data_IF_425305417704
#
_entry.id   IF_425305417704
#
_cell.length_a   1.000
_cell.length_b   1.000
_cell.length_c   1.000
_cell.angle_alpha   90.00
_cell.angle_beta   90.00
_cell.angle_gamma   90.00
#
_symmetry.space_group_name_H-M   'P 1'
#
loop_
_entity.id
_entity.type
_entity.pdbx_description
1 polymer ?
#
# COMPACT_ATOMS: atom_id res chain seq x y z
N UNK A 1 -11.76 -87.10 -15.19
CA UNK A 1 -13.22 -87.14 -15.54
C UNK A 1 -14.32 -85.54 -15.65
N UNK A 2 -15.15 -85.85 -16.26
CA UNK A 2 -15.91 -84.55 -16.39
C UNK A 2 -16.27 -84.47 -15.94
N UNK A 3 -16.87 -83.01 -15.73
CA UNK A 3 -17.85 -81.94 -16.07
C UNK A 3 -17.98 -80.78 -16.21
N UNK A 4 -18.27 -79.72 -17.48
CA UNK A 4 -19.41 -79.62 -17.73
C UNK A 4 -20.15 -79.17 -16.69
N UNK A 5 -20.49 -78.02 -16.79
CA UNK A 5 -21.22 -76.85 -18.02
C UNK A 5 -21.53 -75.31 -17.15
N UNK A 6 -21.46 -74.56 -17.66
CA UNK A 6 -21.79 -73.17 -17.21
C UNK A 6 -21.57 -71.62 -18.34
N UNK A 7 -22.33 -71.92 -19.14
CA UNK A 7 -22.56 -70.05 -19.72
C UNK A 7 -23.35 -69.40 -19.19
N UNK A 8 -22.47 -68.15 -19.03
CA UNK A 8 -22.93 -66.94 -18.56
C UNK A 8 -22.33 -66.10 -19.50
N UNK A 9 -22.74 -65.48 -20.44
CA UNK A 9 -22.96 -64.26 -20.82
C UNK A 9 -21.79 -63.56 -21.69
N UNK A 10 -22.05 -63.42 -23.17
CA UNK A 10 -21.60 -62.54 -23.98
C UNK A 10 -22.39 -61.94 -24.28
N UNK A 11 -22.52 -60.89 -23.86
CA UNK A 11 -23.62 -59.52 -24.13
C UNK A 11 -22.44 -58.33 -23.18
N UNK A 12 -22.34 -57.44 -23.71
CA UNK A 12 -21.48 -56.21 -23.05
C UNK A 12 -20.25 -55.77 -22.42
N UNK A 13 -18.99 -56.24 -23.03
CA UNK A 13 -18.00 -56.01 -22.73
C UNK A 13 -18.20 -54.63 -23.48
N UNK A 14 -18.36 -53.45 -23.23
CA UNK A 14 -18.99 -52.33 -23.85
C UNK A 14 -18.57 -50.98 -23.31
N UNK A 15 -17.33 -51.12 -22.43
CA UNK A 15 -16.78 -49.80 -21.95
C UNK A 15 -15.13 -50.00 -21.31
N UNK A 16 -14.77 -50.60 -22.66
CA UNK A 16 -13.11 -50.77 -22.51
C UNK A 16 -12.82 -48.92 -22.56
N UNK A 17 -12.16 -48.25 -21.67
CA UNK A 17 -11.79 -47.11 -21.74
C UNK A 17 -10.13 -47.46 -22.91
N UNK A 18 -10.80 -45.75 -24.01
CA UNK A 18 -9.76 -45.93 -24.71
C UNK A 18 -8.50 -45.43 -24.42
N UNK A 19 -7.21 -46.17 -24.55
CA UNK A 19 -5.92 -45.71 -24.48
C UNK A 19 -5.58 -44.34 -24.73
N UNK A 20 -5.62 -43.18 -23.74
CA UNK A 20 -5.21 -41.66 -23.78
C UNK A 20 -3.61 -41.59 -24.52
N UNK A 21 -3.12 -42.11 -25.31
CA UNK A 21 -1.83 -41.40 -25.99
C UNK A 21 -1.42 -40.60 -24.52
N UNK A 22 -0.34 -40.98 -24.43
CA UNK A 22 0.85 -40.11 -23.37
C UNK A 22 0.89 -39.09 -23.70
N UNK A 23 0.33 -38.07 -23.16
CA UNK A 23 0.92 -36.87 -23.22
C UNK A 23 2.26 -36.05 -23.46
N UNK A 24 2.98 -35.37 -24.44
CA UNK A 24 4.26 -35.53 -24.61
C UNK A 24 4.37 -34.19 -23.12
N UNK A 25 5.96 -35.18 -22.48
CA UNK A 25 6.33 -34.33 -21.34
C UNK A 25 6.36 -33.20 -21.95
N UNK A 26 5.67 -32.42 -21.64
CA UNK A 26 5.81 -30.48 -21.95
C UNK A 26 7.47 -30.38 -21.00
N UNK A 27 8.55 -30.63 -21.73
CA UNK A 27 9.44 -30.04 -21.68
C UNK A 27 9.66 -29.36 -20.90
N UNK A 28 10.45 -28.77 -19.92
CA UNK A 28 10.50 -27.56 -19.34
C UNK A 28 11.56 -26.51 -20.02
N UNK A 29 11.55 -26.21 -20.94
CA UNK A 29 11.80 -25.46 -22.01
C UNK A 29 11.67 -24.19 -22.33
N UNK A 30 10.07 -24.25 -22.13
CA UNK A 30 8.81 -22.80 -21.78
C UNK A 30 9.05 -22.52 -20.56
N UNK A 31 9.72 -22.88 -19.49
CA UNK A 31 9.91 -21.76 -18.28
C UNK A 31 11.59 -21.36 -18.14
N UNK A 32 12.57 -21.80 -18.93
CA UNK A 32 13.46 -20.96 -19.01
C UNK A 32 13.75 -20.01 -20.21
N UNK A 33 12.52 -19.65 -20.85
CA UNK A 33 12.61 -18.72 -21.58
C UNK A 33 12.02 -17.46 -21.16
N UNK A 34 11.12 -17.58 -20.00
CA UNK A 34 10.83 -16.15 -19.40
C UNK A 34 11.67 -15.44 -18.16
N UNK A 35 13.13 -16.18 -18.42
CA UNK A 35 13.77 -15.20 -17.13
C UNK A 35 14.31 -14.43 -17.76
N UNK A 36 13.74 -12.84 -18.14
CA UNK A 36 14.24 -12.01 -18.24
C UNK A 36 15.61 -12.00 -17.48
N UNK A 37 16.71 -11.73 -17.67
CA UNK A 37 17.93 -11.89 -17.11
C UNK A 37 17.49 -10.12 -16.33
N UNK A 38 17.44 -10.63 -15.41
CA UNK A 38 16.80 -8.93 -14.33
C UNK A 38 18.27 -8.55 -14.53
N UNK A 39 17.68 -7.19 -14.87
CA UNK A 39 18.28 -5.99 -15.23
C UNK A 39 19.65 -5.47 -14.36
N UNK A 40 21.14 -5.76 -14.23
CA UNK A 40 22.03 -5.82 -13.52
C UNK A 40 21.73 -4.34 -12.76
N UNK A 41 22.14 -4.23 -11.12
CA UNK A 41 22.04 -3.29 -10.51
C UNK A 41 22.24 -2.30 -11.03
N UNK A 42 23.61 -1.69 -12.12
CA UNK A 42 23.94 -0.78 -12.87
C UNK A 42 23.05 -0.26 -13.93
N UNK A 43 22.45 -1.58 -14.27
CA UNK A 43 21.61 -1.33 -15.47
C UNK A 43 20.14 -0.45 -15.09
N UNK A 44 20.38 -0.98 -13.79
CA UNK A 44 18.08 -0.23 -13.16
C UNK A 44 19.11 1.18 -12.40
N UNK A 45 20.42 1.36 -12.24
CA UNK A 45 20.41 2.50 -11.81
C UNK A 45 20.69 3.77 -13.12
N UNK A 46 21.07 3.16 -14.11
CA UNK A 46 21.56 3.67 -14.98
C UNK A 46 19.96 4.80 -15.95
N UNK A 47 19.21 3.40 -15.77
CA UNK A 47 17.64 3.83 -16.07
C UNK A 47 16.74 4.38 -15.45
N UNK A 48 17.02 4.62 -13.99
CA UNK A 48 16.10 4.97 -12.68
C UNK A 48 16.71 6.49 -12.77
N UNK A 49 18.25 7.03 -13.28
CA UNK A 49 19.11 8.31 -13.23
C UNK A 49 18.30 8.83 -14.60
N UNK A 50 18.30 8.32 -15.56
CA UNK A 50 17.62 8.77 -16.82
C UNK A 50 16.60 9.40 -16.28
N UNK A 51 15.79 8.56 -16.22
CA UNK A 51 14.22 9.13 -15.91
C UNK A 51 14.14 10.15 -15.06
N UNK A 52 14.52 9.87 -13.66
CA UNK A 52 14.79 11.39 -12.87
C UNK A 52 15.72 12.02 -13.38
N UNK A 53 16.17 12.42 -14.09
CA UNK A 53 16.88 13.32 -15.01
C UNK A 53 15.28 14.30 -16.14
N UNK A 54 15.05 13.06 -17.07
CA UNK A 54 14.03 14.00 -17.33
C UNK A 54 12.84 14.52 -16.87
N UNK A 55 12.55 13.78 -15.55
CA UNK A 55 11.48 14.59 -14.22
C UNK A 55 12.23 15.71 -14.19
N UNK A 56 12.94 15.97 -13.63
CA UNK A 56 13.57 17.23 -13.18
C UNK A 56 13.83 18.31 -13.99
N UNK A 57 13.98 18.07 -15.31
CA UNK A 57 13.64 18.79 -16.21
C UNK A 57 12.41 19.57 -16.50
N UNK A 58 11.40 18.66 -16.77
CA UNK A 58 10.28 18.55 -16.83
C UNK A 58 9.85 19.85 -15.16
N UNK A 59 10.08 19.28 -14.63
CA UNK A 59 9.61 20.20 -13.07
C UNK A 59 10.69 21.37 -12.86
N UNK A 60 11.86 21.77 -13.55
CA UNK A 60 12.38 22.72 -13.37
C UNK A 60 11.76 23.94 -14.14
N UNK A 61 11.44 23.26 -15.61
CA UNK A 61 10.38 23.95 -16.62
C UNK A 61 9.35 24.48 -16.33
N UNK A 62 8.45 23.67 -15.60
CA UNK A 62 7.31 24.16 -14.94
C UNK A 62 7.25 25.51 -13.53
N UNK A 63 7.90 24.33 -12.71
CA UNK A 63 7.98 25.76 -10.86
C UNK A 63 8.94 26.84 -11.25
N UNK A 64 9.82 26.68 -12.53
CA UNK A 64 10.52 27.80 -12.34
C UNK A 64 9.49 29.17 -12.62
N UNK A 65 8.57 29.28 -13.88
CA UNK A 65 7.65 29.99 -14.02
C UNK A 65 6.51 30.42 -12.71
N UNK A 66 6.19 29.02 -11.83
CA UNK A 66 5.21 28.93 -10.98
C UNK A 66 5.67 29.84 -9.40
N UNK A 67 6.88 29.07 -9.25
CA UNK A 67 8.06 29.44 -7.76
C UNK A 67 9.21 30.11 -8.20
N UNK A 68 9.73 30.42 -8.94
CA UNK A 68 10.44 31.39 -9.73
C UNK A 68 10.75 32.65 -9.25
N UNK A 69 9.78 33.26 -9.85
CA UNK A 69 9.55 34.53 -9.43
C UNK A 69 8.24 35.12 -8.55
N UNK A 70 8.35 35.81 -7.60
CA UNK A 70 7.17 36.45 -7.02
C UNK A 70 7.06 37.82 -7.30
N UNK A 71 6.12 38.07 -7.08
CA UNK A 71 6.20 39.90 -7.67
C UNK A 71 5.07 40.21 -5.82
N UNK A 72 6.57 40.74 -5.16
CA UNK A 72 6.27 41.55 -3.88
C UNK A 72 5.88 42.94 -4.64
N UNK A 73 4.67 44.00 -4.13
CA UNK A 73 4.44 45.03 -3.83
C UNK A 73 5.18 46.06 -3.26
N UNK A 74 5.76 46.87 -3.31
CA UNK A 74 6.68 48.26 -2.95
C UNK A 74 5.81 49.26 -2.76
N UNK A 75 6.14 50.24 -1.74
CA UNK A 75 5.25 51.66 -1.54
C UNK A 75 5.89 52.42 -3.23
N UNK A 76 6.74 51.87 -3.76
CA UNK A 76 7.08 52.64 -4.74
C UNK A 76 6.74 51.68 -6.50
N UNK A 77 6.37 50.81 -6.18
CA UNK A 77 5.68 49.40 -7.23
C UNK A 77 6.22 48.52 -7.26
N UNK A 78 5.20 47.48 -8.57
CA UNK A 78 5.58 46.21 -8.41
C UNK A 78 7.22 45.84 -8.78
N UNK A 79 7.77 45.01 -7.57
CA UNK A 79 9.46 44.20 -7.38
C UNK A 79 9.24 42.77 -8.01
N UNK A 80 10.06 42.65 -8.39
CA UNK A 80 10.08 40.90 -8.75
C UNK A 80 10.98 40.53 -8.00
N UNK A 81 11.17 39.81 -7.30
CA UNK A 81 12.21 39.42 -6.37
C UNK A 81 12.45 37.53 -6.62
N UNK A 82 13.39 37.23 -7.36
CA UNK A 82 13.36 36.10 -7.53
C UNK A 82 13.88 35.02 -6.66
N UNK A 83 13.43 33.92 -6.24
CA UNK A 83 13.51 33.26 -4.88
C UNK A 83 13.94 31.39 -5.49
N UNK A 84 15.17 31.91 -5.92
CA UNK A 84 15.91 30.76 -6.44
C UNK A 84 15.97 29.11 -5.41
N UNK A 85 16.38 29.86 -3.86
CA UNK A 85 16.06 28.78 -3.11
C UNK A 85 14.63 27.69 -2.97
N UNK A 86 13.39 28.67 -3.14
CA UNK A 86 12.41 27.40 -3.11
C UNK A 86 12.11 26.72 -4.46
N UNK A 87 12.76 27.17 -5.56
CA UNK A 87 12.98 26.71 -7.13
C UNK A 87 13.65 25.30 -6.60
N UNK A 88 14.75 25.43 -6.37
CA UNK A 88 15.60 24.72 -6.25
C UNK A 88 15.61 23.43 -4.81
N UNK A 89 15.15 23.71 -3.61
CA UNK A 89 14.52 23.22 -2.95
C UNK A 89 13.17 22.05 -3.25
N UNK A 90 12.74 22.68 -4.61
CA UNK A 90 11.78 21.72 -5.04
C UNK A 90 11.39 20.69 -6.35
N UNK A 91 12.82 21.31 -6.83
CA UNK A 91 13.04 20.66 -7.91
C UNK A 91 14.07 19.56 -7.42
N UNK A 92 14.85 19.55 -6.38
CA UNK A 92 15.41 18.44 -5.80
C UNK A 92 14.54 17.60 -5.03
N UNK A 93 13.60 17.91 -4.19
CA UNK A 93 12.54 16.80 -4.06
C UNK A 93 11.92 16.06 -5.11
N UNK A 94 11.79 16.67 -6.49
CA UNK A 94 11.01 15.44 -7.35
C UNK A 94 12.08 15.06 -8.19
N UNK A 95 13.23 15.42 -8.26
CA UNK A 95 14.52 14.46 -8.75
C UNK A 95 14.67 13.11 -7.91
N UNK A 96 15.43 13.67 -6.36
CA UNK A 96 15.49 12.67 -5.76
C UNK A 96 13.76 11.94 -5.52
N UNK A 97 13.01 12.47 -4.85
CA UNK A 97 11.87 11.54 -4.75
C UNK A 97 11.30 10.72 -5.99
N UNK A 98 11.71 11.17 -7.24
CA UNK A 98 11.35 10.34 -8.52
C UNK A 98 12.55 8.99 -8.73
N UNK A 99 13.85 9.50 -8.30
CA UNK A 99 15.21 8.52 -8.25
C UNK A 99 14.50 7.34 -6.99
N UNK A 100 14.09 8.20 -6.20
CA UNK A 100 13.91 7.00 -5.15
C UNK A 100 12.16 6.19 -5.59
N UNK A 101 11.61 6.70 -6.20
CA UNK A 101 10.56 6.15 -5.99
C UNK A 101 10.69 5.19 -7.11
N UNK A 102 11.74 4.99 -8.42
CA UNK A 102 11.51 4.55 -9.57
C UNK A 102 13.04 3.22 -9.23
N UNK A 103 14.11 4.02 -8.25
CA UNK A 103 14.80 2.62 -7.80
C UNK A 103 14.22 1.54 -6.55
N UNK A 104 13.20 1.97 -5.89
CA UNK A 104 12.40 1.29 -4.70
C UNK A 104 10.89 0.70 -5.21
N UNK A 105 10.50 1.37 -6.02
CA UNK A 105 9.06 0.99 -5.78
C UNK A 105 9.03 0.30 -7.58
N UNK A 106 9.66 0.96 -8.54
CA UNK A 106 9.22 0.75 -9.98
C UNK A 106 10.32 -0.27 -10.62
N UNK A 107 11.55 -0.53 -10.04
CA UNK A 107 12.54 -0.88 -10.55
C UNK A 107 12.79 -2.50 -9.53
N UNK A 108 12.57 -2.14 -8.16
CA UNK A 108 13.11 -3.28 -7.27
C UNK A 108 12.11 -4.95 -7.65
N UNK A 109 12.87 -5.54 -7.88
CA UNK A 109 12.56 -7.41 -7.37
C UNK A 109 11.10 -7.32 -6.52
N UNK A 110 11.89 -6.86 -5.10
CA UNK A 110 11.44 -6.51 -4.11
C UNK A 110 10.97 -5.37 -3.61
N UNK A 111 9.88 -4.56 -3.98
CA UNK A 111 9.02 -3.09 -3.06
C UNK A 111 9.38 -3.58 -1.92
N UNK A 112 9.55 -2.17 -1.66
CA UNK A 112 9.92 -2.30 0.55
C UNK A 112 8.07 -1.89 0.52
N UNK A 113 7.16 -1.74 0.07
CA UNK A 113 5.99 -2.02 0.47
C UNK A 113 5.36 -4.08 0.38
N UNK A 114 6.13 -4.48 -0.23
CA UNK A 114 5.49 -6.07 0.28
C UNK A 114 6.04 -6.48 1.45
N UNK A 115 6.88 -6.67 2.69
CA UNK A 115 6.60 -6.75 4.29
C UNK A 115 5.54 -6.10 4.23
N UNK A 116 4.82 -4.43 4.22
CA UNK A 116 4.14 -4.62 4.45
C UNK A 116 2.31 -4.68 4.04
N UNK A 117 2.74 -4.97 3.11
CA UNK A 117 1.37 -5.91 2.50
C UNK A 117 1.38 -7.71 3.24
N UNK A 118 2.14 -8.14 3.66
CA UNK A 118 2.45 -9.20 3.79
C UNK A 118 2.10 -9.12 5.29
N UNK A 119 2.03 -7.55 5.97
CA UNK A 119 1.13 -7.69 7.40
C UNK A 119 -0.34 -7.66 7.73
N UNK A 120 -1.04 -7.84 6.22
CA UNK A 120 -2.31 -8.11 6.08
C UNK A 120 -2.74 -9.28 5.21
N UNK A 121 -1.68 -9.77 4.79
CA UNK A 121 -1.75 -11.22 4.04
C UNK A 121 -1.57 -12.55 5.15
N UNK A 122 -2.28 -13.84 4.63
CA UNK A 122 -1.85 -15.19 5.20
C UNK A 122 -0.02 -15.37 4.79
N UNK A 123 0.48 -14.93 4.01
CA UNK A 123 1.77 -15.38 3.93
C UNK A 123 3.03 -15.63 4.73
N UNK A 124 3.04 -16.41 4.94
CA UNK A 124 4.75 -16.40 5.97
C UNK A 124 6.14 -15.11 6.16
N UNK A 125 6.39 -14.54 6.40
CA UNK A 125 7.23 -13.83 7.16
C UNK A 125 8.48 -14.10 6.46
N UNK A 126 9.52 -13.76 5.24
CA UNK A 126 10.90 -14.25 5.19
C UNK A 126 12.03 -13.56 6.09
N UNK A 127 12.70 -13.82 6.49
CA UNK A 127 13.44 -13.28 7.16
C UNK A 127 14.21 -11.57 7.03
N UNK A 128 14.00 -11.46 5.59
CA UNK A 128 14.55 -9.91 5.34
C UNK A 128 13.26 -8.95 5.73
N UNK A 129 11.53 -9.51 5.63
CA UNK A 129 10.57 -9.02 6.07
C UNK A 129 10.90 -8.92 7.21
N UNK A 130 10.95 -9.42 8.60
CA UNK A 130 11.16 -9.15 9.69
C UNK A 130 12.19 -8.07 9.74
N UNK A 131 12.77 -7.84 9.60
CA UNK A 131 14.21 -7.55 9.68
C UNK A 131 13.98 -5.54 9.22
N UNK A 132 13.26 -5.99 7.78
CA UNK A 132 12.56 -4.08 7.59
C UNK A 132 11.81 -3.70 8.42
N UNK A 133 10.88 -4.81 9.16
CA UNK A 133 9.41 -3.98 9.86
C UNK A 133 10.21 -3.66 10.97
N UNK A 134 11.56 -4.20 11.50
CA UNK A 134 12.03 -4.09 12.47
C UNK A 134 12.87 -2.40 12.93
N UNK A 135 13.46 -2.54 11.74
CA UNK A 135 14.22 -1.20 11.26
C UNK A 135 13.38 -0.15 11.42
N UNK A 136 12.15 -0.14 10.62
CA UNK A 136 10.94 0.47 10.49
C UNK A 136 10.42 1.21 11.94
N UNK A 137 9.81 0.20 12.19
CA UNK A 137 9.71 0.34 13.98
C UNK A 137 10.67 0.94 14.90
N UNK A 138 12.01 0.63 14.73
CA UNK A 138 13.20 0.93 15.88
C UNK A 138 13.70 2.65 14.82
N UNK A 139 13.69 2.97 13.85
CA UNK A 139 13.93 4.23 13.54
C UNK A 139 12.39 5.24 14.25
N UNK A 140 11.25 4.69 13.81
CA UNK A 140 9.80 5.43 14.14
C UNK A 140 9.88 5.31 15.79
N UNK A 141 10.34 4.83 16.69
CA UNK A 141 10.84 4.49 18.03
C UNK A 141 11.62 5.59 18.13
N UNK A 142 12.80 5.88 17.65
CA UNK A 142 13.91 5.80 18.12
C UNK A 142 13.45 8.08 17.41
N UNK A 143 12.86 8.17 16.09
CA UNK A 143 12.13 9.35 16.36
C UNK A 143 10.91 10.00 16.72
N UNK A 144 10.59 9.19 17.56
CA UNK A 144 9.50 9.62 18.51
C UNK A 144 9.98 10.36 20.29
N UNK A 145 11.50 9.24 20.45
CA UNK A 145 12.07 9.91 21.61
C UNK A 145 13.08 10.95 21.48
N UNK A 146 14.03 11.21 19.95
CA UNK A 146 13.90 12.09 19.62
C UNK A 146 13.48 13.53 19.60
N UNK A 147 12.30 13.37 18.93
CA UNK A 147 11.01 13.93 18.79
C UNK A 147 10.31 14.59 20.08
N UNK A 148 11.05 14.07 21.27
CA UNK A 148 10.38 14.22 22.63
C UNK A 148 11.12 14.88 23.01
N UNK A 149 12.48 15.47 22.95
CA UNK A 149 13.46 15.88 23.46
C UNK A 149 13.55 17.48 22.55
N UNK A 150 13.75 17.63 21.31
CA UNK A 150 13.61 18.64 20.62
C UNK A 150 11.80 19.32 20.46
N UNK A 151 11.23 18.56 20.94
CA UNK A 151 10.24 19.02 20.76
C UNK A 151 9.11 19.55 19.97
N UNK A 152 9.28 18.73 18.70
CA UNK A 152 8.69 18.55 17.12
C UNK A 152 7.89 18.18 17.07
N UNK A 153 6.83 18.59 17.58
CA UNK A 153 5.33 17.99 17.63
C UNK A 153 5.21 17.34 16.22
N UNK A 154 5.32 17.89 15.05
CA UNK A 154 4.88 17.17 13.73
C UNK A 154 5.43 15.95 13.72
N UNK A 155 6.86 15.57 14.26
CA UNK A 155 7.94 14.56 13.98
C UNK A 155 7.02 13.34 14.99
N UNK A 156 6.97 13.24 16.01
CA UNK A 156 6.36 12.92 17.22
C UNK A 156 5.07 12.04 16.51
N UNK A 157 3.74 13.11 16.01
CA UNK A 157 2.45 12.42 15.20
C UNK A 157 3.00 11.56 14.33
N UNK A 158 3.88 12.05 13.35
CA UNK A 158 4.19 10.60 11.65
C UNK A 158 4.71 9.52 12.84
N UNK A 159 5.57 9.94 13.79
CA UNK A 159 6.56 8.53 14.22
C UNK A 159 5.05 7.65 15.15
N UNK A 160 4.34 8.51 15.76
CA UNK A 160 3.53 7.67 16.57
C UNK A 160 2.59 7.02 15.30
N UNK A 161 2.04 7.38 14.41
CA UNK A 161 1.00 7.04 13.59
C UNK A 161 2.06 5.66 12.95
N UNK A 162 2.92 5.72 12.16
CA UNK A 162 4.15 4.71 12.12
C UNK A 162 3.82 3.50 12.89
N UNK A 163 4.16 3.79 14.26
CA UNK A 163 4.48 2.73 14.96
C UNK A 163 2.48 1.86 15.28
N UNK A 164 2.03 2.73 15.60
CA UNK A 164 0.58 2.25 15.69
C UNK A 164 0.16 1.85 14.23
N UNK A 165 0.58 1.99 13.53
CA UNK A 165 0.08 0.98 12.19
C UNK A 165 1.14 -0.56 11.89
N UNK A 166 2.44 -0.28 12.27
CA UNK A 166 3.20 -1.48 12.65
C UNK A 166 2.56 -2.26 13.57
N UNK A 167 2.23 -1.60 14.65
CA UNK A 167 1.62 -2.49 16.09
C UNK A 167 0.33 -2.78 15.56
N UNK A 168 -0.41 -2.41 14.95
CA UNK A 168 -1.99 -2.86 14.48
C UNK A 168 -1.40 -4.18 13.93
N UNK A 169 -0.87 -3.99 12.80
CA UNK A 169 -0.31 -5.32 12.10
C UNK A 169 0.28 -6.36 12.41
N UNK A 170 1.04 -6.40 13.34
CA UNK A 170 1.52 -7.16 14.35
C UNK A 170 0.74 -8.07 15.14
N UNK A 171 0.03 -7.04 16.07
CA UNK A 171 -1.71 -7.22 16.72
C UNK A 171 -2.42 -8.57 15.92
N UNK A 172 -2.81 -7.92 14.06
CA UNK A 172 -3.32 -9.01 13.75
C UNK A 172 -2.83 -10.02 13.58
N UNK A 173 -1.51 -10.03 12.95
CA UNK A 173 -1.04 -11.34 12.74
C UNK A 173 -0.75 -12.31 13.94
N UNK A 174 -0.63 -11.99 15.08
CA UNK A 174 -0.55 -12.32 16.85
C UNK A 174 -1.73 -12.72 16.42
N UNK A 175 -2.94 -12.40 16.29
CA UNK A 175 -4.15 -12.94 16.63
C UNK A 175 -4.84 -14.26 15.69
N UNK A 176 -4.25 -13.57 14.29
CA UNK A 176 -4.47 -14.89 12.94
C UNK A 176 -3.85 -16.25 13.56
N UNK A 177 -2.46 -15.59 14.06
CA UNK A 177 -1.39 -17.18 14.40
C UNK A 177 -2.04 -17.79 15.78
N UNK A 178 -2.67 -17.09 16.74
CA UNK A 178 -3.27 -17.77 17.73
C UNK A 178 -4.86 -18.13 17.81
N UNK A 179 -5.54 -17.50 17.23
CA UNK A 179 -6.70 -18.31 16.36
C UNK A 179 -6.75 -18.21 15.13
N UNK A 180 -6.58 -18.99 14.31
CA UNK A 180 -6.72 -19.78 13.26
C UNK A 180 -8.07 -19.58 12.49
N UNK A 181 -8.84 -19.87 13.22
CA UNK A 181 -10.54 -20.55 13.13
C UNK A 181 -11.16 -19.24 13.61
N UNK A 182 -10.70 -18.09 13.24
CA UNK A 182 -12.16 -17.31 14.28
C UNK A 182 -12.96 -16.75 12.97
N UNK A 183 -14.36 -16.91 13.53
CA UNK A 183 -15.74 -16.61 12.55
C UNK A 183 -15.41 -14.97 12.37
N UNK A 184 -14.32 -14.48 11.33
CA UNK A 184 -13.94 -13.02 10.95
C UNK A 184 -14.91 -12.45 10.81
N UNK A 185 -16.93 -13.01 9.90
CA UNK A 185 -17.70 -12.54 9.59
C UNK A 185 -18.10 -11.93 11.32
N UNK A 186 -18.46 -12.97 11.92
CA UNK A 186 -19.10 -12.78 12.97
C UNK A 186 -18.82 -11.87 14.04
N UNK A 187 -17.75 -11.92 14.13
CA UNK A 187 -16.57 -10.76 15.06
C UNK A 187 -16.56 -9.31 14.49
N UNK A 188 -16.51 -9.28 13.25
CA UNK A 188 -16.91 -7.77 12.52
C UNK A 188 -18.39 -7.37 12.83
N UNK A 189 -19.30 -8.42 12.65
CA UNK A 189 -20.81 -7.65 12.69
C UNK A 189 -21.13 -7.65 14.31
N UNK A 190 -20.61 -8.40 14.56
CA UNK A 190 -21.10 -8.15 16.36
C UNK A 190 -20.22 -6.55 16.76
N UNK A 191 -18.80 -6.88 16.46
CA UNK A 191 -18.13 -5.89 16.51
C UNK A 191 -18.67 -4.33 16.44
N UNK A 192 -18.85 -4.18 14.74
CA UNK A 192 -19.51 -3.29 14.29
C UNK A 192 -21.16 -2.79 14.74
N UNK A 193 -22.27 -3.74 15.26
CA UNK A 193 -23.53 -3.53 15.71
C UNK A 193 -23.13 -3.17 16.89
N UNK A 194 -22.48 -3.57 18.38
CA UNK A 194 -21.59 -2.96 19.71
C UNK A 194 -20.95 -1.44 19.43
N UNK A 195 -20.20 -1.24 18.63
CA UNK A 195 -19.30 0.22 18.21
C UNK A 195 -20.73 0.58 17.67
N UNK A 196 -21.64 0.19 16.71
CA UNK A 196 -22.67 1.76 16.43
C UNK A 196 -23.89 1.49 17.99
N UNK A 197 -23.70 0.96 19.05
CA UNK A 197 -24.84 1.03 20.09
C UNK A 197 -23.75 2.16 20.99
N UNK A 198 -23.00 1.87 20.94
CA UNK A 198 -21.50 2.78 21.71
C UNK A 198 -21.03 3.30 21.38
N UNK A 199 -21.38 3.82 19.81
CA UNK A 199 -20.98 5.17 19.11
C UNK A 199 -21.45 6.25 19.72
N UNK A 200 -22.49 6.21 20.23
CA UNK A 200 -23.52 7.67 20.83
C UNK A 200 -23.45 7.48 22.11
N UNK A 201 -22.80 6.88 22.97
CA UNK A 201 -22.39 6.95 24.11
C UNK A 201 -20.94 7.51 24.53
N UNK A 202 -19.95 6.78 23.38
CA UNK A 202 -18.51 7.35 22.93
C UNK A 202 -18.26 8.69 22.74
N UNK A 203 -19.02 9.01 21.70
CA UNK A 203 -19.33 10.30 21.41
C UNK A 203 -19.25 11.43 22.50
N UNK A 204 -20.23 11.09 23.05
CA UNK A 204 -20.41 12.07 24.21
C UNK A 204 -19.97 12.00 25.48
N UNK A 205 -19.37 11.00 25.59
CA UNK A 205 -18.26 10.62 26.72
C UNK A 205 -16.73 11.81 26.15
N UNK A 206 -16.50 11.30 24.99
CA UNK A 206 -15.19 12.18 24.67
C UNK A 206 -15.24 13.88 24.42
N UNK A 207 -16.57 14.17 24.28
CA UNK A 207 -17.08 15.71 24.01
C UNK A 207 -17.52 15.80 25.38
N UNK A 208 -17.79 15.43 26.94
CA UNK A 208 -17.55 15.53 27.79
C UNK A 208 -16.39 15.17 28.48
N UNK A 209 -15.26 14.61 28.06
CA UNK A 209 -13.92 14.67 28.52
C UNK A 209 -13.30 15.64 28.08
N UNK A 210 -13.25 16.04 26.67
CA UNK A 210 -11.84 16.99 25.98
C UNK A 210 -12.53 18.65 25.75
N UNK A 211 -13.82 18.97 26.32
CA UNK A 211 -14.51 19.57 25.80
C UNK A 211 -13.95 20.73 24.20
N UNK A 212 -14.55 19.25 23.49
CA UNK A 212 -13.87 19.96 22.42
C UNK A 212 -15.04 20.42 21.72
N UNK A 213 -15.98 21.42 21.97
CA UNK A 213 -17.02 22.24 21.74
C UNK A 213 -17.13 22.27 20.31
N UNK A 214 -17.21 20.87 19.53
CA UNK A 214 -17.12 20.72 18.46
C UNK A 214 -18.50 20.95 17.55
N UNK A 215 -18.92 21.22 17.03
CA UNK A 215 -20.37 21.88 16.43
C UNK A 215 -20.64 20.31 15.68
N UNK A 216 -21.18 19.12 16.46
CA UNK A 216 -21.32 17.51 16.18
C UNK A 216 -22.43 17.79 14.40
N UNK A 217 -22.82 18.65 14.19
CA UNK A 217 -24.15 18.83 13.11
C UNK A 217 -23.17 19.32 11.89
N UNK A 218 -22.41 20.42 12.20
CA UNK A 218 -21.90 21.11 11.26
C UNK A 218 -20.96 19.55 10.65
N UNK A 219 -19.93 18.93 11.62
CA UNK A 219 -19.23 18.05 10.90
C UNK A 219 -19.77 16.74 10.58
N UNK A 220 -21.37 16.58 11.16
CA UNK A 220 -22.21 15.33 9.95
C UNK A 220 -22.26 15.97 8.64
N UNK A 221 -22.88 17.58 8.69
CA UNK A 221 -23.36 17.86 7.11
C UNK A 221 -21.95 17.88 6.48
N UNK A 222 -20.76 18.15 7.05
CA UNK A 222 -19.43 17.97 6.12
C UNK A 222 -19.42 16.64 5.89
N UNK A 223 -19.26 16.06 6.66
CA UNK A 223 -18.85 14.56 6.46
C UNK A 223 -20.05 13.99 4.84
N UNK A 224 -20.99 14.05 5.39
CA UNK A 224 -21.98 13.74 4.23
C UNK A 224 -21.87 14.43 2.87
N UNK A 225 -21.57 15.87 3.13
CA UNK A 225 -21.38 16.34 1.90
C UNK A 225 -19.87 15.55 1.08
N UNK A 226 -18.54 15.43 1.78
CA UNK A 226 -17.52 14.84 1.64
C UNK A 226 -17.50 13.63 0.79
N UNK A 227 -18.76 12.64 1.25
CA UNK A 227 -19.08 11.52 1.14
C UNK A 227 -19.58 11.22 -0.36
N UNK A 228 -20.63 12.20 -0.59
CA UNK A 228 -21.39 12.21 -1.24
C UNK A 228 -20.84 13.15 -2.78
N UNK A 229 -19.95 13.92 -2.56
CA UNK A 229 -19.09 14.36 -3.49
C UNK A 229 -18.04 13.24 -3.76
N UNK A 230 -17.27 12.52 -2.74
CA UNK A 230 -16.59 11.79 -3.50
C UNK A 230 -17.15 10.21 -4.40
N UNK A 231 -18.71 10.19 -4.00
CA UNK A 231 -19.57 9.06 -4.50
C UNK A 231 -19.62 9.75 -5.57
N UNK A 232 -19.65 10.82 -6.36
CA UNK A 232 -20.33 10.87 -7.39
C UNK A 232 -18.79 11.59 -8.25
N UNK A 233 -17.80 11.80 -7.51
CA UNK A 233 -16.56 11.95 -8.15
C UNK A 233 -15.69 10.68 -9.03
N UNK A 234 -15.97 9.44 -7.84
CA UNK A 234 -15.51 8.18 -8.26
C UNK A 234 -16.85 7.49 -9.22
N UNK A 235 -18.18 8.40 -8.94
CA UNK A 235 -19.03 7.17 -9.72
C UNK A 235 -19.43 7.95 -11.12
N UNK A 236 -18.88 9.27 -11.65
CA UNK A 236 -18.50 9.77 -12.64
C UNK A 236 -16.98 9.26 -13.89
N UNK A 237 -16.18 8.76 -12.71
CA UNK A 237 -14.76 8.14 -13.85
C UNK A 237 -14.81 7.08 -13.86
N UNK A 238 -16.12 5.89 -13.66
CA UNK A 238 -16.03 4.92 -14.03
C UNK A 238 -16.74 4.69 -15.35
N UNK A 239 -17.76 5.89 -15.53
CA UNK A 239 -18.37 5.76 -17.06
C UNK A 239 -18.10 6.10 -17.91
N UNK A 240 -16.92 7.17 -18.10
CA UNK A 240 -16.40 7.85 -18.65
C UNK A 240 -15.24 7.24 -19.09
N UNK A 241 -14.20 6.46 -18.44
CA UNK A 241 -13.45 5.78 -18.55
C UNK A 241 -13.42 3.94 -19.21
#
# INVERSE_FOLDING_TARGET
>A
MQRCSGLLDARDRAHLLPHRPARPSRSGEGLSALVEPGKSFGGRLQSAIADAIIAGYIAFALFCLLLGVRTVDNVTGLTLKPRPGVLAVAVSIVVFGRLVLNLFVWQADYPITRPFAKLFTRDPFDRRDIVVLGIVAFVSALVLIVGSIVGAPAYQLISACVLAFVGVGLVRRAIVYFFPDLPYARIFTIGGIAFAILFPICSYLLEKAFHLGLPLRYLFDLSILVLTYVMLGWGLNIVVG
#
